data_IF_861426364001
#
_entry.id   IF_861426364001
#
_cell.length_a   1.000
_cell.length_b   1.000
_cell.length_c   1.000
_cell.angle_alpha   90.00
_cell.angle_beta   90.00
_cell.angle_gamma   90.00
#
_symmetry.space_group_name_H-M   'P 1'
#
loop_
_entity.id
_entity.type
_entity.pdbx_description
1 polymer ?
#
# COMPACT_ATOMS: atom_id res chain seq x y z
N UNK A 1 3.39 1.78 -21.41
CA UNK A 1 3.75 1.75 -20.71
C UNK A 1 4.08 0.09 -20.99
N UNK A 2 5.13 -0.45 -21.04
CA UNK A 2 5.25 -1.71 -20.95
C UNK A 2 5.30 -2.82 -19.79
N UNK A 3 4.07 -2.74 -18.88
CA UNK A 3 3.96 -3.40 -17.93
C UNK A 3 2.58 -4.01 -18.14
N UNK A 4 1.90 -3.20 -19.23
CA UNK A 4 0.01 -3.79 -19.64
C UNK A 4 0.08 -5.34 -19.73
N UNK A 5 -0.43 -6.46 -18.85
CA UNK A 5 -0.85 -7.34 -19.38
C UNK A 5 -1.60 -7.43 -20.00
N UNK A 6 -2.39 -6.69 -20.51
CA UNK A 6 -4.00 -6.76 -21.54
C UNK A 6 -3.37 -6.65 -23.03
N UNK A 7 -4.19 -6.90 -23.75
CA UNK A 7 -4.75 -7.24 -24.93
C UNK A 7 -4.21 -5.37 -25.97
N UNK A 8 -3.11 -5.29 -26.40
CA UNK A 8 -2.24 -6.17 -27.65
C UNK A 8 -0.90 -6.24 -26.96
N UNK A 9 -0.53 -5.78 -25.62
CA UNK A 9 0.82 -6.35 -25.25
C UNK A 9 0.93 -6.99 -24.05
N UNK A 10 -0.10 -8.12 -23.96
CA UNK A 10 0.00 -9.16 -22.87
C UNK A 10 1.46 -10.32 -22.79
N UNK A 11 1.77 -10.15 -23.82
CA UNK A 11 3.29 -10.92 -23.97
C UNK A 11 4.30 -10.12 -23.53
N UNK A 12 4.68 -9.28 -23.97
CA UNK A 12 5.41 -8.09 -23.96
C UNK A 12 5.43 -7.85 -22.57
N UNK A 13 4.43 -7.26 -21.83
CA UNK A 13 4.06 -6.41 -20.80
C UNK A 13 4.36 -7.48 -19.88
N UNK A 14 4.47 -9.08 -19.72
CA UNK A 14 4.45 -10.18 -18.63
C UNK A 14 5.56 -9.99 -18.20
N UNK A 15 6.70 -9.31 -19.09
CA UNK A 15 8.14 -10.00 -18.49
C UNK A 15 8.78 -8.65 -17.14
N UNK A 16 8.04 -7.55 -17.74
CA UNK A 16 8.39 -6.14 -16.97
C UNK A 16 7.56 -6.16 -15.59
N UNK A 17 6.32 -6.38 -15.74
CA UNK A 17 5.25 -6.15 -14.38
C UNK A 17 6.04 -7.97 -13.82
N UNK A 18 5.86 -8.81 -14.24
CA UNK A 18 6.78 -9.74 -13.22
C UNK A 18 7.98 -9.47 -12.27
N UNK A 19 9.03 -8.70 -13.04
CA UNK A 19 9.80 -7.71 -12.61
C UNK A 19 10.34 -6.73 -11.53
N UNK A 20 9.07 -6.04 -12.09
CA UNK A 20 8.59 -5.59 -11.27
C UNK A 20 8.03 -5.19 -9.29
N UNK A 21 7.19 -6.49 -9.74
CA UNK A 21 6.38 -7.24 -8.44
C UNK A 21 8.29 -7.70 -7.78
N UNK A 22 9.01 -8.26 -8.43
CA UNK A 22 10.22 -9.14 -7.24
C UNK A 22 10.90 -8.04 -7.01
N UNK A 23 11.15 -6.50 -7.69
CA UNK A 23 11.77 -5.49 -7.50
C UNK A 23 11.14 -5.22 -6.49
N UNK A 24 9.98 -4.70 -6.03
CA UNK A 24 9.03 -4.14 -5.15
C UNK A 24 8.43 -5.28 -4.15
N UNK A 25 9.02 -6.26 -3.71
CA UNK A 25 8.86 -7.18 -2.95
C UNK A 25 9.09 -6.98 -1.66
N UNK A 26 10.05 -6.48 -1.17
CA UNK A 26 10.54 -6.35 0.20
C UNK A 26 10.24 -4.45 0.34
N UNK A 27 10.92 -3.70 -0.87
CA UNK A 27 10.50 -2.33 -0.49
C UNK A 27 8.97 -2.24 0.01
N UNK A 28 7.52 -2.87 -0.61
CA UNK A 28 6.56 -2.92 -0.72
C UNK A 28 6.05 -3.18 1.32
N UNK A 29 6.67 -4.06 1.93
CA UNK A 29 6.47 -4.58 3.14
C UNK A 29 7.35 -3.86 3.95
N UNK A 30 8.52 -3.23 3.35
CA UNK A 30 9.09 -2.42 4.27
C UNK A 30 8.08 -1.06 4.47
N UNK A 31 7.71 -0.72 3.60
CA UNK A 31 7.03 0.53 3.86
C UNK A 31 5.41 0.38 4.63
N UNK A 32 5.11 -1.09 4.36
CA UNK A 32 3.56 -1.37 5.28
C UNK A 32 4.25 -1.16 6.75
N UNK A 33 5.13 -1.67 7.23
CA UNK A 33 5.44 -1.90 8.47
C UNK A 33 6.36 -0.50 9.29
N UNK A 34 6.69 0.86 8.33
CA UNK A 34 7.41 1.84 8.53
C UNK A 34 5.72 2.43 8.30
N UNK A 35 4.75 2.63 7.75
CA UNK A 35 3.63 3.48 7.58
C UNK A 35 2.91 2.74 9.01
N UNK A 36 2.75 1.65 9.32
CA UNK A 36 2.26 1.16 10.97
C UNK A 36 2.92 1.69 12.08
N UNK A 37 4.30 1.96 11.61
CA UNK A 37 4.91 2.72 13.26
C UNK A 37 4.41 4.13 13.01
N UNK A 38 4.54 5.02 11.70
CA UNK A 38 3.98 6.40 11.57
C UNK A 38 2.53 6.75 12.27
N UNK A 39 2.14 5.47 11.87
CA UNK A 39 0.40 5.48 12.51
C UNK A 39 0.34 5.54 13.93
N UNK A 40 1.20 5.15 14.59
CA UNK A 40 1.17 5.03 16.10
C UNK A 40 2.03 6.08 16.80
N UNK A 41 2.96 6.67 15.89
CA UNK A 41 3.49 8.08 16.36
C UNK A 41 2.30 9.51 16.16
N UNK A 42 1.41 9.21 14.93
CA UNK A 42 0.32 9.89 14.87
C UNK A 42 -0.94 9.30 15.68
N UNK A 43 -0.94 8.65 16.88
CA UNK A 43 -2.11 8.27 17.53
C UNK A 43 -2.90 7.43 16.96
N UNK A 44 -2.70 6.57 15.99
CA UNK A 44 -4.06 6.15 14.92
C UNK A 44 -4.29 4.85 15.40
N UNK A 45 -5.29 4.05 15.44
CA UNK A 45 -5.43 2.31 15.64
C UNK A 45 -4.55 1.67 15.17
N UNK A 46 -3.33 1.56 15.55
CA UNK A 46 -2.17 0.47 14.99
C UNK A 46 -2.80 -0.98 15.51
N UNK A 47 -3.50 -1.17 16.31
CA UNK A 47 -3.99 -2.76 16.35
C UNK A 47 -4.60 -2.84 15.16
N UNK A 48 -5.43 -2.30 14.95
CA UNK A 48 -6.72 -1.75 13.80
C UNK A 48 -5.77 -2.00 12.38
N UNK A 49 -5.07 -1.51 12.39
CA UNK A 49 -3.85 -0.95 11.20
C UNK A 49 -3.02 -2.71 10.98
N UNK A 50 -2.78 -3.28 12.20
CA UNK A 50 -1.97 -4.85 12.24
C UNK A 50 -3.07 -5.80 11.72
N UNK A 51 -3.83 -5.81 12.54
CA UNK A 51 -5.00 -6.80 11.92
C UNK A 51 -5.53 -7.02 10.62
N UNK A 52 -5.94 -5.55 9.89
CA UNK A 52 -6.30 -5.19 8.60
C UNK A 52 -5.30 -5.92 7.88
N UNK A 53 -3.63 -5.60 7.74
CA UNK A 53 -2.90 -5.87 7.13
C UNK A 53 -2.49 -7.34 7.11
N UNK A 54 -2.37 -7.95 8.10
CA UNK A 54 -2.40 -9.49 8.47
C UNK A 54 -3.54 -10.15 7.55
N UNK A 55 -4.75 -10.07 7.44
CA UNK A 55 -5.97 -10.24 6.97
C UNK A 55 -5.76 -10.19 5.22
N UNK A 56 -5.90 -8.79 5.11
CA UNK A 56 -6.26 -8.37 3.44
C UNK A 56 -5.05 -8.05 2.44
N UNK A 57 -3.56 -8.26 3.32
CA UNK A 57 -2.43 -7.81 2.59
C UNK A 57 -2.09 -8.26 0.85
N UNK A 58 -2.93 -9.19 0.81
CA UNK A 58 -2.72 -10.08 -0.37
C UNK A 58 -4.20 -10.32 -1.14
N UNK A 59 -4.73 -9.13 -0.50
CA UNK A 59 -6.33 -9.08 -1.49
C UNK A 59 -6.21 -8.46 -3.05
N UNK A 60 -4.93 -8.05 -3.37
CA UNK A 60 -5.02 -7.63 -4.47
C UNK A 60 -3.76 -8.53 -5.64
N UNK A 61 -4.53 -8.14 -7.15
CA UNK A 61 -3.69 -8.84 -8.39
C UNK A 61 -1.97 -8.88 -8.50
N UNK A 62 -1.37 -7.58 -7.70
CA UNK A 62 0.17 -7.84 -7.52
C UNK A 62 0.16 -7.59 -5.87
N UNK A 63 1.31 -8.43 -5.86
CA UNK A 63 1.69 -8.94 -4.47
C UNK A 63 2.08 -7.62 -3.39
N UNK A 64 2.32 -6.45 -3.92
CA UNK A 64 3.12 -5.69 -3.73
C UNK A 64 1.50 -4.21 -3.18
N UNK A 65 0.81 -4.34 -3.84
CA UNK A 65 -0.41 -3.42 -3.94
C UNK A 65 -1.02 -3.27 -2.29
N UNK A 66 -1.39 -4.08 -2.06
CA UNK A 66 -2.33 -4.36 -0.90
C UNK A 66 -1.20 -3.94 0.36
N UNK A 67 -0.35 -4.07 0.20
CA UNK A 67 1.01 -4.17 1.69
C UNK A 67 0.58 -2.73 2.43
N UNK A 68 0.99 -1.44 1.56
CA UNK A 68 0.31 -0.41 2.36
C UNK A 68 -0.99 0.45 2.36
N UNK A 69 -1.67 -0.59 1.64
CA UNK A 69 -3.41 -0.27 0.79
C UNK A 69 -4.02 -0.90 2.68
N UNK A 70 -3.58 -1.84 3.00
CA UNK A 70 -4.21 -2.81 4.00
C UNK A 70 -3.98 -2.24 5.23
N UNK A 71 -2.67 -1.87 5.34
CA UNK A 71 -2.49 -0.87 6.51
C UNK A 71 -2.79 0.60 6.76
N UNK A 72 -3.06 1.46 5.54
CA UNK A 72 -4.02 2.58 5.73
C UNK A 72 -5.24 2.63 5.90
N UNK A 73 -5.79 1.19 5.44
CA UNK A 73 -7.58 1.31 5.54
C UNK A 73 -7.65 1.04 7.32
N UNK A 74 -7.13 -0.23 7.92
CA UNK A 74 -6.95 -0.32 9.11
C UNK A 74 -6.48 0.97 10.30
N UNK A 75 -5.49 1.57 9.96
CA UNK A 75 -5.58 2.54 10.81
C UNK A 75 -6.67 3.79 10.66
N UNK A 76 -7.26 4.20 9.34
CA UNK A 76 -8.07 4.90 9.25
C UNK A 76 -9.50 4.34 9.35
N UNK A 77 -9.56 3.22 9.45
CA UNK A 77 -10.92 2.55 10.03
C UNK A 77 -11.63 2.59 8.73
N UNK A 78 -11.42 2.43 7.51
CA UNK A 78 -11.47 2.60 6.36
C UNK A 78 -11.85 1.67 5.88
N UNK A 79 -12.75 1.28 4.72
CA UNK A 79 -13.04 0.23 3.58
C UNK A 79 -12.38 0.62 2.32
N UNK A 80 -11.28 0.21 1.59
CA UNK A 80 -10.83 0.32 -0.13
C UNK A 80 -11.11 -0.60 -0.64
N UNK A 81 -10.71 -0.09 -2.07
CA UNK A 81 -10.65 -0.84 -3.16
C UNK A 81 -12.68 -1.63 -2.91
N UNK A 82 -12.94 -2.78 -3.86
CA UNK A 82 -14.09 -3.48 -4.39
C UNK A 82 -14.47 -2.96 -5.95
N UNK A 83 -15.23 -3.16 -6.11
CA UNK A 83 -15.45 -3.37 -8.01
C UNK A 83 -15.52 -2.39 -8.63
N UNK A 84 -15.11 -2.34 -9.54
CA UNK A 84 -14.67 -0.82 -10.38
C UNK A 84 -15.05 -1.01 -12.21
N UNK A 85 -15.58 -0.15 -12.72
CA UNK A 85 -16.12 -0.29 -14.01
C UNK A 85 -14.35 0.49 -15.08
N UNK A 86 -14.21 -0.81 -15.92
CA UNK A 86 -12.61 -0.28 -16.84
C UNK A 86 -13.57 -0.50 -18.18
N UNK A 87 -13.28 0.51 -18.91
CA UNK A 87 -13.91 0.38 -20.36
C UNK A 87 -15.38 -0.38 -20.75
N UNK A 88 -16.34 0.12 -19.38
CA UNK A 88 -17.63 -0.37 -20.02
C UNK A 88 -18.02 -1.87 -18.93
N UNK A 89 -16.82 -2.58 -18.45
CA UNK A 89 -16.58 -3.96 -18.19
C UNK A 89 -16.56 -4.00 -16.54
N UNK A 90 -17.72 -4.35 -15.84
CA UNK A 90 -17.59 -4.76 -14.50
C UNK A 90 -16.25 -5.47 -13.95
N UNK A 91 -15.09 -4.95 -13.27
CA UNK A 91 -14.15 -5.76 -12.60
C UNK A 91 -14.29 -5.87 -11.19
N UNK A 92 -14.67 -7.04 -10.62
CA UNK A 92 -15.39 -7.50 -9.27
C UNK A 92 -13.75 -7.43 -8.24
N UNK A 93 -13.76 -6.94 -7.42
CA UNK A 93 -12.43 -6.66 -6.51
C UNK A 93 -12.60 -7.08 -5.14
N UNK A 94 -11.98 -7.91 -4.41
CA UNK A 94 -12.38 -7.57 -2.78
C UNK A 94 -11.81 -6.20 -2.18
N UNK A 95 -12.71 -6.09 -1.18
CA UNK A 95 -12.87 -4.91 -0.36
C UNK A 95 -11.13 -4.84 0.32
N UNK A 96 -10.70 -4.04 0.97
CA UNK A 96 -9.89 -3.72 1.75
C UNK A 96 -9.92 -3.08 2.75
N UNK A 97 -9.91 -3.81 4.09
CA UNK A 97 -9.98 -2.95 5.39
C UNK A 97 -11.72 -3.32 5.83
N UNK A 98 -11.55 -2.41 7.18
CA UNK A 98 -13.20 -2.97 7.75
C UNK A 98 -14.08 -1.14 7.05
N UNK A 99 -15.55 -1.26 7.41
CA UNK A 99 -16.47 -0.29 7.14
C UNK A 99 -16.64 0.36 8.52
N UNK A 100 -15.25 0.80 9.29
CA UNK A 100 -15.92 1.54 10.67
C UNK A 100 -16.45 2.81 10.25
N UNK A 101 -16.30 3.61 9.76
CA UNK A 101 -16.47 4.83 8.98
C UNK A 101 -16.59 5.07 8.02
N UNK A 102 -17.51 6.31 7.68
CA UNK A 102 -18.16 6.65 6.35
C UNK A 102 -16.60 7.29 5.78
N UNK A 103 -15.95 7.68 4.68
CA UNK A 103 -15.08 7.83 4.28
C UNK A 103 -15.19 9.19 3.63
N UNK A 104 -14.51 11.04 4.00
CA UNK A 104 -14.61 12.17 3.89
C UNK A 104 -13.20 12.52 3.48
N UNK A 105 -14.09 13.87 2.95
CA UNK A 105 -12.65 14.56 2.05
C UNK A 105 -11.30 15.06 2.92
N UNK A 106 -11.92 14.98 4.67
CA UNK A 106 -10.67 14.86 5.44
C UNK A 106 -9.58 13.76 5.32
N UNK A 107 -10.36 12.76 4.92
CA UNK A 107 -8.99 12.13 5.02
C UNK A 107 -7.93 12.19 3.82
N UNK A 108 -8.11 12.58 3.20
CA UNK A 108 -6.89 12.81 2.27
C UNK A 108 -5.69 13.60 2.51
N UNK A 109 -6.36 14.59 3.55
CA UNK A 109 -4.95 15.37 3.88
C UNK A 109 -4.41 14.39 5.41
N UNK A 110 -5.22 13.41 6.24
CA UNK A 110 -5.32 12.28 6.61
C UNK A 110 -3.80 11.24 6.74
N UNK A 111 -4.42 10.77 4.95
CA UNK A 111 -3.65 9.86 4.54
C UNK A 111 -2.85 10.83 4.11
N UNK A 112 -2.29 11.96 3.32
CA UNK A 112 -1.13 12.89 3.28
C UNK A 112 -0.65 12.96 4.02
N UNK A 113 -0.65 13.39 5.46
CA UNK A 113 0.21 13.10 6.32
C UNK A 113 0.95 11.90 7.01
N UNK A 114 0.10 10.89 6.95
CA UNK A 114 0.72 9.64 7.22
C UNK A 114 1.91 9.12 6.44
N UNK A 115 1.57 9.60 4.79
CA UNK A 115 2.55 9.10 3.98
C UNK A 115 4.07 10.12 4.13
N UNK A 116 3.71 11.27 4.44
CA UNK A 116 4.71 12.07 4.56
C UNK A 116 5.57 11.25 6.04
N UNK A 117 5.22 11.54 7.22
CA UNK A 117 5.91 10.92 8.33
C UNK A 117 6.58 9.04 7.95
N UNK A 118 5.65 8.14 7.16
CA UNK A 118 6.37 7.05 6.74
C UNK A 118 7.26 7.56 6.23
N UNK A 119 7.17 8.59 4.62
CA UNK A 119 8.44 9.00 4.48
C UNK A 119 9.73 9.54 4.87
N UNK A 120 9.54 10.20 5.94
CA UNK A 120 10.65 10.68 6.44
C UNK A 120 11.37 9.50 7.57
N UNK A 121 10.41 8.38 7.81
CA UNK A 121 10.98 7.52 9.17
C UNK A 121 11.90 6.51 8.02
N UNK A 122 11.26 6.07 6.55
CA UNK A 122 11.94 5.48 5.35
C UNK A 122 13.04 6.47 5.30
N UNK A 123 13.75 7.79 4.98
CA UNK A 123 14.39 8.75 5.36
C UNK A 123 15.80 8.22 6.01
N UNK A 124 14.80 8.58 7.57
CA UNK A 124 15.87 8.22 8.31
C UNK A 124 16.78 6.84 8.30
N UNK A 125 15.83 5.95 8.73
CA UNK A 125 16.15 4.87 8.45
C UNK A 125 17.21 4.35 7.20
N UNK A 126 17.03 5.13 6.13
CA UNK A 126 18.33 4.93 4.94
C UNK A 126 19.62 5.59 5.74
N UNK A 127 19.17 7.11 5.82
CA UNK A 127 20.59 7.71 6.23
C UNK A 127 21.29 7.22 7.86
N UNK A 128 20.40 6.39 8.31
CA UNK A 128 21.24 5.78 9.29
C UNK A 128 21.80 4.51 8.96
N UNK A 129 21.61 3.54 8.37
CA UNK A 129 21.73 2.70 7.27
C UNK A 129 23.18 2.48 6.62
N UNK A 130 23.30 4.16 6.30
CA UNK A 130 24.73 4.43 5.58
C UNK A 130 25.62 4.86 6.04
N UNK A 131 25.62 5.41 7.17
CA UNK A 131 26.20 5.94 8.59
C UNK A 131 27.54 4.85 8.57
N UNK A 132 27.30 4.05 8.73
CA UNK A 132 28.88 2.83 9.04
C UNK A 132 29.36 3.14 8.04
N UNK A 133 29.15 2.76 6.41
CA UNK A 133 30.13 2.98 5.28
C UNK A 133 30.69 4.23 4.87
N UNK A 134 30.20 5.53 5.34
CA UNK A 134 30.34 6.77 5.01
C UNK A 134 31.47 7.52 6.00
N UNK A 135 32.03 6.54 7.06
CA UNK A 135 32.97 6.36 8.47
C UNK A 135 34.46 5.76 7.80
#
# INVERSE_FOLDING_TARGET
>A
MLGYVEPPYKNIGLVPAKADDVVNYIPARLSALLMLAAGGLMGLDTAAGWRVFRRDRRKHASPNSAQTESVCAGLLGLRLAGDAWYHGVLHKKEYIGDASREITHEDIPRVCRLMTVTALLALLLSCAAKLPFAL
#
